data_IF_305944844978
#
_entry.id   IF_305944844978
#
_cell.length_a   1.000
_cell.length_b   1.000
_cell.length_c   1.000
_cell.angle_alpha   90.00
_cell.angle_beta   90.00
_cell.angle_gamma   90.00
#
_symmetry.space_group_name_H-M   'P 1'
#
loop_
_entity.id
_entity.type
_entity.pdbx_description
1 polymer ?
#
# COMPACT_ATOMS: atom_id res chain seq x y z
N UNK A 1 5.23 -1.40 -46.11
CA UNK A 1 5.97 -0.14 -45.68
C UNK A 1 7.18 -0.32 -45.79
N UNK A 2 7.37 0.90 -46.11
CA UNK A 2 9.04 1.21 -47.06
C UNK A 2 9.82 1.84 -45.69
N UNK A 3 10.95 0.74 -45.86
CA UNK A 3 12.15 0.68 -45.21
C UNK A 3 12.78 2.59 -45.53
N UNK A 4 12.70 3.00 -44.11
CA UNK A 4 13.50 4.10 -44.09
C UNK A 4 14.85 3.83 -44.14
N UNK A 5 15.50 4.62 -45.05
CA UNK A 5 17.41 4.25 -45.22
C UNK A 5 17.84 4.69 -43.54
N UNK A 6 18.73 4.17 -43.79
CA UNK A 6 19.15 4.20 -42.26
C UNK A 6 20.66 4.82 -42.48
N UNK A 7 21.37 5.61 -41.52
CA UNK A 7 22.83 6.23 -42.08
C UNK A 7 24.09 4.64 -42.02
N UNK A 8 23.89 3.76 -41.44
CA UNK A 8 24.59 2.43 -41.35
C UNK A 8 24.40 1.62 -42.64
N UNK A 9 23.06 1.92 -43.36
CA UNK A 9 22.83 1.34 -44.80
C UNK A 9 24.54 1.15 -45.80
N UNK A 10 24.91 0.21 -46.18
CA UNK A 10 26.05 -0.11 -47.20
C UNK A 10 25.13 0.69 -48.41
N UNK A 11 26.51 1.01 -49.40
CA UNK A 11 26.49 1.72 -50.80
C UNK A 11 26.62 3.16 -50.74
N UNK A 12 26.43 4.15 -49.28
CA UNK A 12 25.85 5.52 -48.72
C UNK A 12 27.42 6.04 -49.23
N UNK A 13 27.41 7.50 -49.68
CA UNK A 13 28.44 8.26 -49.66
C UNK A 13 29.04 8.66 -48.25
N UNK A 14 29.83 9.36 -48.49
CA UNK A 14 29.95 10.14 -46.75
C UNK A 14 29.15 11.39 -46.37
N UNK A 15 28.54 12.03 -47.29
CA UNK A 15 27.63 13.07 -47.17
C UNK A 15 26.46 12.40 -47.09
N UNK A 16 25.90 11.69 -47.48
CA UNK A 16 24.75 11.04 -47.32
C UNK A 16 24.17 10.25 -46.03
N UNK A 17 25.19 9.68 -45.43
CA UNK A 17 25.45 9.60 -44.43
C UNK A 17 25.66 10.16 -43.74
N UNK A 18 26.38 11.47 -43.71
CA UNK A 18 26.42 13.00 -42.90
C UNK A 18 25.01 13.15 -42.50
N UNK A 19 23.85 13.49 -43.62
CA UNK A 19 23.06 13.78 -43.68
C UNK A 19 22.04 13.37 -42.90
N UNK A 20 21.80 11.84 -43.37
CA UNK A 20 20.90 10.90 -42.25
C UNK A 20 21.32 10.49 -41.11
N UNK A 21 22.29 10.51 -40.52
CA UNK A 21 22.91 10.60 -39.13
C UNK A 21 22.24 12.15 -38.71
N UNK A 22 22.23 13.14 -39.51
CA UNK A 22 21.63 14.21 -38.37
C UNK A 22 20.24 14.48 -38.43
N UNK A 23 19.55 13.56 -39.34
CA UNK A 23 18.23 13.15 -39.47
C UNK A 23 17.62 11.90 -38.34
N UNK A 24 18.40 11.13 -38.03
CA UNK A 24 17.88 10.29 -36.69
C UNK A 24 18.32 10.35 -35.97
N UNK A 25 19.82 11.92 -35.34
CA UNK A 25 19.49 12.24 -34.03
C UNK A 25 18.32 13.16 -33.75
N UNK A 26 17.80 14.01 -34.69
CA UNK A 26 16.82 14.78 -34.70
C UNK A 26 15.40 13.99 -34.25
N UNK A 27 15.05 12.74 -35.08
CA UNK A 27 13.74 12.07 -34.53
C UNK A 27 14.35 11.33 -33.24
N UNK A 28 15.14 10.91 -32.96
CA UNK A 28 16.15 10.26 -31.42
C UNK A 28 15.77 11.28 -30.65
N UNK A 29 15.81 12.60 -30.35
CA UNK A 29 15.66 13.35 -29.91
C UNK A 29 14.51 13.73 -29.25
N UNK A 30 13.36 13.95 -30.32
CA UNK A 30 12.24 13.87 -30.43
C UNK A 30 11.35 13.24 -29.90
N UNK A 31 12.05 11.80 -30.31
CA UNK A 31 11.35 10.58 -29.82
C UNK A 31 11.71 10.31 -28.04
N UNK A 32 12.85 10.82 -27.40
CA UNK A 32 13.16 11.05 -26.24
C UNK A 32 12.52 12.29 -25.57
N UNK A 33 11.97 13.33 -26.19
CA UNK A 33 11.19 14.56 -25.76
C UNK A 33 9.40 13.41 -25.61
N UNK A 34 8.97 13.08 -26.54
CA UNK A 34 7.85 12.64 -26.26
C UNK A 34 7.52 11.77 -25.30
N UNK A 35 8.69 10.83 -24.79
CA UNK A 35 8.81 9.52 -24.20
C UNK A 35 8.62 10.66 -22.47
N UNK A 36 9.51 11.80 -22.36
CA UNK A 36 10.31 11.95 -21.14
C UNK A 36 8.34 12.73 -21.01
N UNK A 37 7.59 13.30 -21.83
CA UNK A 37 6.58 14.13 -21.67
C UNK A 37 5.37 13.05 -21.31
N UNK A 38 5.64 11.80 -21.96
CA UNK A 38 4.50 10.77 -21.71
C UNK A 38 4.99 10.47 -20.20
N UNK A 39 5.86 10.30 -19.76
CA UNK A 39 6.31 9.91 -18.52
C UNK A 39 5.60 10.63 -17.68
N UNK A 40 6.16 11.84 -17.50
CA UNK A 40 5.50 13.26 -16.88
C UNK A 40 4.30 12.88 -16.54
N UNK A 41 3.13 13.16 -17.84
CA UNK A 41 1.72 13.08 -17.50
C UNK A 41 0.84 11.89 -16.91
N UNK A 42 2.07 10.40 -17.04
CA UNK A 42 1.72 9.57 -16.40
C UNK A 42 1.95 9.44 -14.76
N UNK A 43 2.90 9.83 -14.44
CA UNK A 43 3.15 10.40 -12.83
C UNK A 43 2.49 11.36 -12.35
N UNK A 44 1.73 12.34 -13.12
CA UNK A 44 0.75 12.86 -12.72
C UNK A 44 -0.55 12.38 -12.59
N UNK A 45 -0.94 11.82 -13.33
CA UNK A 45 -1.94 10.77 -13.34
C UNK A 45 -2.21 10.01 -12.28
N UNK A 46 -1.36 9.13 -12.40
CA UNK A 46 -0.81 8.50 -10.89
C UNK A 46 -1.08 9.23 -9.34
N UNK A 47 0.06 9.98 -9.59
CA UNK A 47 -0.26 11.05 -8.16
C UNK A 47 -1.73 11.50 -7.71
N UNK A 48 -2.43 12.29 -9.14
CA UNK A 48 -3.44 12.25 -8.41
C UNK A 48 -4.58 11.01 -8.18
N UNK A 49 -4.28 9.89 -8.78
CA UNK A 49 -5.14 9.14 -8.35
C UNK A 49 -5.18 8.35 -6.78
N UNK A 50 -3.56 7.86 -6.93
CA UNK A 50 -3.13 8.08 -5.25
C UNK A 50 -3.73 8.83 -4.52
N UNK A 51 -3.72 10.18 -4.20
CA UNK A 51 -4.47 10.81 -3.57
C UNK A 51 -5.80 10.92 -3.51
N UNK A 52 -6.24 10.90 -4.63
CA UNK A 52 -7.95 10.91 -4.36
C UNK A 52 -8.24 9.14 -3.49
N UNK A 53 -7.12 8.19 -3.97
CA UNK A 53 -7.35 6.99 -2.73
C UNK A 53 -7.00 7.26 -1.33
N UNK A 54 -6.07 7.90 -0.90
CA UNK A 54 -5.55 7.96 0.37
C UNK A 54 -7.10 8.70 1.01
N UNK A 55 -7.44 9.94 0.14
CA UNK A 55 -8.45 10.50 0.80
C UNK A 55 -9.57 10.22 1.21
N UNK A 56 -10.05 9.00 0.39
CA UNK A 56 -11.38 7.90 0.91
C UNK A 56 -10.78 6.62 1.58
N UNK A 57 -9.73 6.57 1.56
CA UNK A 57 -9.13 5.39 2.64
C UNK A 57 -9.17 6.03 4.23
N UNK A 58 -8.83 7.54 4.17
CA UNK A 58 -8.90 8.04 5.16
C UNK A 58 -7.04 7.73 5.50
N UNK A 59 -7.06 8.39 6.60
CA UNK A 59 -5.58 8.49 7.29
C UNK A 59 -5.47 7.38 8.45
N UNK A 60 -4.27 6.38 7.87
CA UNK A 60 -3.86 5.40 8.78
C UNK A 60 -3.53 5.67 10.08
N UNK A 61 -4.48 5.58 11.25
CA UNK A 61 -4.42 5.67 12.85
C UNK A 61 -3.27 4.87 13.07
N UNK A 62 -2.57 5.28 13.86
CA UNK A 62 -1.71 4.65 15.37
C UNK A 62 -2.36 4.12 16.44
N UNK A 63 -1.84 2.52 16.38
CA UNK A 63 -2.42 2.35 17.57
C UNK A 63 -2.48 3.35 18.75
N UNK A 64 -3.48 4.09 19.35
CA UNK A 64 -3.49 4.46 20.51
C UNK A 64 -4.38 4.01 21.41
N UNK A 65 -4.46 4.85 22.81
CA UNK A 65 -5.66 4.04 24.05
C UNK A 65 -6.28 5.00 23.95
N UNK A 66 -6.47 6.63 22.94
CA UNK A 66 -7.59 7.39 23.00
C UNK A 66 -8.22 6.99 21.59
N UNK A 67 -8.29 6.34 20.83
CA UNK A 67 -8.65 5.24 19.70
C UNK A 67 -9.86 4.75 19.79
N UNK A 68 -11.35 5.41 19.65
CA UNK A 68 -12.59 4.41 19.53
C UNK A 68 -12.52 3.36 19.50
N UNK A 69 -13.90 2.84 19.91
CA UNK A 69 -13.75 1.18 19.84
C UNK A 69 -14.39 0.51 18.82
N UNK A 70 -15.39 1.21 17.93
CA UNK A 70 -16.07 1.26 16.56
C UNK A 70 -14.91 1.06 15.62
N UNK A 71 -13.49 1.62 15.90
CA UNK A 71 -12.89 2.01 14.78
C UNK A 71 -12.47 0.56 14.70
N UNK A 72 -12.23 0.57 13.01
CA UNK A 72 -12.31 -1.14 12.09
C UNK A 72 -10.69 -0.95 12.20
N UNK A 73 -10.20 -2.27 12.68
CA UNK A 73 -9.09 -2.70 12.37
C UNK A 73 -7.98 -2.48 11.24
N UNK A 74 -8.73 -2.38 9.94
CA UNK A 74 -8.29 -1.88 8.96
C UNK A 74 -7.04 -0.45 8.62
N UNK A 75 -8.00 0.27 9.49
CA UNK A 75 -7.85 1.70 9.29
C UNK A 75 -6.73 2.06 10.21
N UNK A 76 -5.95 1.11 11.40
CA UNK A 76 -4.93 1.33 12.48
C UNK A 76 -3.69 0.47 11.83
N UNK A 77 -2.44 0.70 12.36
CA UNK A 77 -1.46 0.75 11.85
C UNK A 77 -0.51 -0.95 12.73
N UNK A 78 -1.07 -1.27 12.66
CA UNK A 78 -0.65 -2.92 12.83
C UNK A 78 0.53 -3.39 12.66
N UNK A 79 1.20 -4.07 12.96
CA UNK A 79 2.00 -5.10 12.55
C UNK A 79 1.62 -6.14 11.64
N UNK A 80 2.05 -6.67 10.40
CA UNK A 80 1.34 -7.90 9.82
C UNK A 80 0.97 -8.99 10.97
N UNK A 81 2.01 -9.59 11.68
CA UNK A 81 1.78 -10.51 12.32
C UNK A 81 0.26 -10.62 12.83
N UNK A 82 0.16 -9.57 13.66
CA UNK A 82 -1.07 -9.00 14.35
C UNK A 82 -2.47 -8.50 13.56
N UNK A 83 -2.02 -8.32 12.48
CA UNK A 83 -3.62 -8.17 11.56
C UNK A 83 -3.60 -9.44 10.89
N UNK A 84 -2.57 -10.33 10.35
CA UNK A 84 -3.13 -11.53 10.31
C UNK A 84 -3.53 -12.49 11.05
N UNK A 85 -3.47 -12.27 12.45
CA UNK A 85 -4.09 -13.26 13.54
C UNK A 85 -5.48 -12.97 13.76
N UNK A 86 -5.50 -11.21 13.65
CA UNK A 86 -7.05 -10.81 14.09
C UNK A 86 -8.05 -10.76 12.45
N UNK A 87 -7.31 -10.79 11.19
CA UNK A 87 -8.35 -11.17 10.10
C UNK A 87 -8.93 -12.80 10.27
N UNK A 88 -7.83 -13.54 10.74
CA UNK A 88 -8.33 -14.98 10.66
C UNK A 88 -9.76 -15.33 11.91
N UNK A 89 -8.78 -14.33 13.24
CA UNK A 89 -10.07 -14.77 13.75
C UNK A 89 -11.27 -13.98 13.83
N UNK A 90 -11.33 -13.02 12.65
CA UNK A 90 -12.20 -12.71 11.75
C UNK A 90 -12.97 -11.44 13.05
N UNK A 91 -11.96 -10.34 13.59
CA UNK A 91 -12.41 -9.21 13.92
C UNK A 91 -12.12 -8.22 13.27
N UNK A 92 -12.89 -7.21 13.60
CA UNK A 92 -13.06 -6.16 13.28
C UNK A 92 -12.85 -4.85 13.54
N UNK A 93 -13.35 -4.51 15.02
CA UNK A 93 -12.52 -3.31 15.49
C UNK A 93 -11.64 -3.59 16.70
N UNK A 94 -11.76 -1.98 17.38
CA UNK A 94 -10.77 -2.15 18.01
C UNK A 94 -11.19 -2.59 19.70
N UNK A 95 -12.13 -2.53 20.26
CA UNK A 95 -12.85 -3.01 20.87
C UNK A 95 -13.11 -4.31 21.24
N UNK A 96 -13.04 -5.05 19.97
CA UNK A 96 -13.22 -6.09 19.97
C UNK A 96 -11.80 -7.19 20.46
N UNK A 97 -10.71 -6.54 20.01
CA UNK A 97 -9.14 -6.65 21.15
C UNK A 97 -9.09 -5.92 22.59
N UNK A 98 -9.89 -5.37 22.78
CA UNK A 98 -9.70 -4.36 24.22
C UNK A 98 -10.51 -5.53 24.79
N UNK A 99 -11.53 -5.94 24.23
CA UNK A 99 -12.47 -6.84 25.08
C UNK A 99 -11.97 -8.11 25.47
N UNK A 100 -11.17 -8.94 24.43
CA UNK A 100 -10.50 -10.11 24.74
C UNK A 100 -9.18 -10.12 25.62
N UNK A 101 -9.73 -11.27 26.38
CA UNK A 101 -8.92 -11.76 27.02
C UNK A 101 -7.30 -12.19 27.19
N UNK A 102 -6.38 -12.38 27.49
CA UNK A 102 -4.82 -12.61 26.82
C UNK A 102 -5.11 -13.80 26.46
N UNK A 103 -5.97 -14.42 27.13
CA UNK A 103 -6.26 -16.33 26.45
C UNK A 103 -6.33 -16.53 25.59
N UNK A 104 -7.67 -15.75 25.01
CA UNK A 104 -8.02 -15.42 24.29
C UNK A 104 -7.24 -15.35 22.76
N UNK A 105 -6.62 -13.96 22.85
CA UNK A 105 -5.17 -13.51 22.42
C UNK A 105 -4.25 -14.33 21.75
N UNK A 106 -3.99 -15.45 22.84
CA UNK A 106 -2.64 -15.79 22.96
C UNK A 106 -2.89 -17.36 22.66
N UNK A 107 -4.18 -17.56 22.44
CA UNK A 107 -4.99 -18.96 21.36
C UNK A 107 -4.71 -18.60 19.81
N UNK A 108 -4.47 -17.56 19.25
CA UNK A 108 -4.63 -17.53 18.05
C UNK A 108 -2.69 -17.47 17.52
N UNK A 109 -2.92 -18.17 16.32
CA UNK A 109 -1.68 -19.43 16.13
C UNK A 109 -0.50 -18.32 15.79
N UNK A 110 -0.60 -16.77 15.34
CA UNK A 110 0.27 -15.68 15.04
C UNK A 110 0.75 -14.73 16.18
N UNK A 111 0.02 -15.00 17.09
CA UNK A 111 -0.08 -14.02 18.38
C UNK A 111 0.97 -14.86 19.52
N UNK A 112 2.09 -14.40 20.06
CA UNK A 112 2.84 -14.66 21.04
C UNK A 112 2.76 -13.63 22.47
N UNK A 113 3.22 -13.67 23.33
CA UNK A 113 3.47 -12.76 24.54
C UNK A 113 3.75 -11.36 24.33
N UNK A 114 4.60 -11.10 23.68
CA UNK A 114 4.96 -10.20 23.19
C UNK A 114 3.81 -9.38 22.26
N UNK A 115 3.10 -9.87 21.40
CA UNK A 115 2.63 -8.80 20.59
C UNK A 115 1.24 -8.58 21.44
N UNK A 116 0.77 -9.70 22.48
CA UNK A 116 -0.39 -9.30 23.31
C UNK A 116 0.68 -7.89 24.35
N UNK A 117 1.23 -8.49 24.87
CA UNK A 117 1.61 -7.06 25.56
C UNK A 117 1.67 -5.66 24.71
N UNK A 118 2.34 -5.55 23.52
CA UNK A 118 2.37 -4.42 23.18
C UNK A 118 0.83 -4.32 22.35
N UNK A 119 -0.24 -4.82 22.35
CA UNK A 119 -1.60 -4.52 21.97
C UNK A 119 -1.99 -4.00 23.48
N UNK A 120 -1.84 -4.35 24.80
CA UNK A 120 -2.23 -4.02 25.72
C UNK A 120 -1.46 -2.44 25.86
N UNK A 121 -0.14 -2.47 25.89
CA UNK A 121 0.32 -1.24 25.83
C UNK A 121 0.06 -0.06 24.84
N UNK A 122 -0.26 -0.47 23.97
CA UNK A 122 -0.57 0.77 22.62
C UNK A 122 -2.00 1.09 22.64
N UNK A 123 -3.32 -0.05 23.27
CA UNK A 123 -4.88 0.26 22.76
C UNK A 123 -5.03 0.40 24.38
N UNK A 124 -4.17 0.41 25.07
CA UNK A 124 -4.57 1.04 26.82
C UNK A 124 -5.87 0.53 26.73
N UNK A 125 -5.77 -0.11 27.82
CA UNK A 125 -6.70 -0.29 29.57
C UNK A 125 -6.55 -1.79 29.93
N UNK A 126 -6.98 -1.93 31.32
CA UNK A 126 -5.64 -2.49 31.93
C UNK A 126 -6.51 -4.27 32.24
N UNK A 127 -7.32 -4.89 32.06
CA UNK A 127 -7.81 -5.64 31.96
C UNK A 127 -7.18 -6.77 31.32
N UNK A 128 -6.77 -8.16 31.99
CA UNK A 128 -6.31 -9.29 30.82
C UNK A 128 -7.73 -10.27 31.15
N UNK A 129 -9.05 -9.85 31.66
CA UNK A 129 -9.82 -10.72 32.03
C UNK A 129 -10.96 -10.69 31.13
N UNK A 130 -11.00 -9.14 29.83
CA UNK A 130 -11.92 -9.32 29.42
C UNK A 130 -13.00 -9.17 29.87
N UNK A 131 -13.72 -7.04 29.54
CA UNK A 131 -14.70 -7.09 30.08
C UNK A 131 -16.07 -6.77 28.90
N UNK A 132 -16.52 -7.77 29.08
CA UNK A 132 -18.17 -8.43 29.09
C UNK A 132 -18.83 -9.84 28.98
N UNK A 133 -19.76 -10.64 29.77
CA UNK A 133 -19.87 -11.86 28.71
C UNK A 133 -20.49 -12.07 27.55
N UNK A 134 -20.45 -12.38 27.12
CA UNK A 134 -20.73 -13.25 25.71
C UNK A 134 -22.54 -12.97 25.86
N UNK A 135 -23.25 -11.73 25.29
CA UNK A 135 -24.79 -12.55 25.40
C UNK A 135 -25.11 -13.82 24.98
N UNK A 136 -26.08 -14.27 25.77
CA UNK A 136 -26.40 -15.89 24.98
C UNK A 136 -27.14 -15.14 24.03
N UNK A 137 -27.75 -15.63 22.95
CA UNK A 137 -28.66 -15.42 21.52
C UNK A 137 -30.00 -15.63 22.45
N UNK A 138 -30.87 -14.94 22.42
CA UNK A 138 -32.59 -15.25 22.90
C UNK A 138 -32.93 -16.29 21.73
N UNK A 139 -33.42 -17.31 22.63
CA UNK A 139 -34.27 -18.44 21.85
C UNK A 139 -35.16 -18.39 20.56
#
# INVERSE_FOLDING_TARGET
MIRKEKSTDPGLSTAERKVLRGAEAKDAMTEHEDAQQSFHENRKRLRAERLEREAAEGPMLYPAPELPDDTPLDKVKFSTRIRKAISAAGWRTVGEIREASDETLLSLQDLGKGSVSHLRDTLGLPSTDGVRPHTKKPT
#
